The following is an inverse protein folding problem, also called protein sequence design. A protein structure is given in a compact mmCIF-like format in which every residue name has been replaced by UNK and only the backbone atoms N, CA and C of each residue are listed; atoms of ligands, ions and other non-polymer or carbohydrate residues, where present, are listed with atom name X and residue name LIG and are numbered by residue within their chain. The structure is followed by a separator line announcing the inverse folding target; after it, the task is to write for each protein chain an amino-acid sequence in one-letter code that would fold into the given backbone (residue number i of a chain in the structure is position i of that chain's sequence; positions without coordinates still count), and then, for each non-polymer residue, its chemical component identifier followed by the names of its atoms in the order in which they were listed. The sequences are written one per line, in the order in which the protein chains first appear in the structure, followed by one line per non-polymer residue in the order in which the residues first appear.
data_IF_018241791197
#
_entry.id   IF_018241791197
#
_cell.length_a   1.000
_cell.length_b   1.000
_cell.length_c   1.000
_cell.angle_alpha   90.00
_cell.angle_beta   90.00
_cell.angle_gamma   90.00
#
_symmetry.space_group_name_H-M   'P 1'
#
loop_
_entity.id
_entity.type
_entity.pdbx_description
1 polymer ?
#
# COMPACT_ATOMS: atom_id res chain seq x y z
N UNK A 1 -11.48 18.22 11.39
CA UNK A 1 -11.16 17.54 10.01
C UNK A 1 -10.02 16.47 10.07
N UNK A 2 -9.99 15.16 9.54
CA UNK A 2 -9.27 14.46 9.32
C UNK A 2 -8.12 15.19 7.95
N UNK A 3 -6.58 14.79 8.80
CA UNK A 3 -5.86 15.60 7.93
C UNK A 3 -5.57 14.17 6.64
N UNK A 4 -4.65 14.16 5.57
CA UNK A 4 -4.70 13.66 4.65
C UNK A 4 -3.62 12.45 5.52
N UNK A 5 -2.82 12.62 5.98
CA UNK A 5 -1.73 11.69 6.88
C UNK A 5 -2.40 10.47 8.30
N UNK A 6 -4.03 11.67 8.52
CA UNK A 6 -4.64 10.48 9.78
C UNK A 6 -5.64 9.83 8.74
N UNK A 7 -5.86 9.92 7.69
CA UNK A 7 -7.02 9.30 6.95
C UNK A 7 -6.19 8.00 6.46
N UNK A 8 -5.26 8.09 5.79
CA UNK A 8 -4.06 7.27 5.46
C UNK A 8 -3.92 6.44 6.37
N UNK A 9 -3.67 7.03 7.45
CA UNK A 9 -3.59 5.64 8.97
C UNK A 9 -4.42 5.35 8.80
N UNK A 10 -5.69 5.50 9.28
CA UNK A 10 -7.29 4.97 9.54
C UNK A 10 -7.07 4.35 8.64
N UNK A 11 -6.80 4.32 7.20
CA UNK A 11 -7.24 3.60 5.90
C UNK A 11 -6.42 1.90 6.34
N UNK A 12 -5.32 2.21 6.76
CA UNK A 12 -4.25 1.39 6.65
C UNK A 12 -4.66 0.36 7.98
N UNK A 13 -5.28 0.98 8.90
CA UNK A 13 -5.14 -0.02 10.09
C UNK A 13 -7.31 -1.12 9.67
N UNK A 14 -7.49 -0.39 8.91
CA UNK A 14 -8.97 -0.92 8.20
C UNK A 14 -8.58 -2.19 7.43
N UNK A 15 -7.22 -2.17 6.68
CA UNK A 15 -6.69 -2.93 5.93
C UNK A 15 -6.14 -3.86 6.82
N UNK A 16 -5.15 -3.85 7.43
CA UNK A 16 -4.70 -4.50 8.47
C UNK A 16 -5.58 -5.57 9.42
N UNK A 17 -6.40 -4.74 9.87
CA UNK A 17 -7.12 -5.74 10.46
C UNK A 17 -8.36 -6.81 9.55
N UNK A 18 -8.72 -5.95 8.41
CA UNK A 18 -9.38 -7.05 7.40
C UNK A 18 -8.84 -8.07 6.79
N UNK A 19 -7.23 -7.64 6.86
CA UNK A 19 -6.70 -9.34 6.68
C UNK A 19 -5.90 -9.86 7.26
N UNK A 20 -5.98 -9.51 8.43
CA UNK A 20 -5.64 -10.34 9.87
C UNK A 20 -4.17 -9.98 10.06
N UNK A 21 -3.24 -9.02 9.68
CA UNK A 21 -2.33 -8.14 9.48
C UNK A 21 -1.60 -7.83 10.74
N UNK A 22 -0.56 -7.86 11.34
CA UNK A 22 0.01 -6.82 12.16
C UNK A 22 1.04 -6.20 11.64
N UNK A 23 1.17 -4.96 12.59
CA UNK A 23 1.98 -3.83 11.63
C UNK A 23 3.42 -4.52 12.02
N UNK A 24 3.73 -5.42 12.45
CA UNK A 24 4.96 -5.78 11.89
C UNK A 24 5.08 -6.45 11.04
N UNK A 25 3.91 -7.34 10.27
CA UNK A 25 3.84 -8.05 9.09
C UNK A 25 4.29 -7.15 7.64
N UNK A 26 4.17 -5.67 7.98
CA UNK A 26 4.29 -4.95 6.88
C UNK A 26 5.65 -4.74 6.54
N UNK A 27 6.72 -5.00 7.48
CA UNK A 27 8.33 -5.00 7.30
C UNK A 27 8.67 -6.97 6.72
N UNK A 28 7.97 -7.46 7.12
CA UNK A 28 8.00 -9.15 6.74
C UNK A 28 7.60 -9.28 5.33
N UNK A 29 6.92 -9.34 5.19
CA UNK A 29 5.97 -9.37 3.58
C UNK A 29 7.02 -8.76 2.87
N UNK A 30 7.04 -9.27 1.52
CA UNK A 30 7.45 -8.91 0.78
C UNK A 30 7.28 -7.58 -0.13
N UNK A 31 8.24 -6.74 -0.76
CA UNK A 31 8.27 -5.41 -0.87
C UNK A 31 7.08 -5.35 -1.79
N UNK A 32 6.72 -6.14 -2.96
CA UNK A 32 6.16 -6.31 -4.16
C UNK A 32 4.40 -6.62 -3.52
N UNK A 33 4.18 -7.79 -2.38
CA UNK A 33 3.60 -8.35 -2.08
C UNK A 33 2.19 -7.56 -2.31
N UNK A 34 1.20 -8.02 -2.90
CA UNK A 34 0.42 -8.35 -3.78
C UNK A 34 -0.93 -7.21 -2.48
N UNK A 35 -0.57 -7.75 -1.42
CA UNK A 35 -1.93 -6.96 -0.75
C UNK A 35 -1.22 -5.60 -0.21
N UNK A 36 0.11 -5.43 -0.17
CA UNK A 36 0.73 -4.03 0.00
C UNK A 36 0.25 -3.47 -1.22
N UNK A 37 0.04 -4.05 -2.06
CA UNK A 37 -0.26 -3.43 -3.25
C UNK A 37 -1.47 -2.64 -3.77
N UNK A 38 -2.74 -3.87 -2.93
CA UNK A 38 -3.90 -3.38 -3.17
C UNK A 38 -3.86 -2.43 -1.71
N UNK A 39 -3.60 -2.28 -1.29
CA UNK A 39 -3.45 -1.27 -0.19
C UNK A 39 -2.66 0.38 -0.49
N UNK A 40 -1.76 -0.06 -1.24
CA UNK A 40 -0.99 1.47 -1.52
C UNK A 40 -2.00 1.97 -2.73
N UNK A 41 -2.69 1.52 -3.78
CA UNK A 41 -3.67 1.56 -4.11
C UNK A 41 -4.59 2.26 -4.04
N UNK A 42 -5.65 1.86 -2.63
CA UNK A 42 -6.44 2.10 -2.25
C UNK A 42 -6.31 3.80 -1.52
N UNK A 43 -5.23 3.60 -0.69
CA UNK A 43 -4.05 4.75 -0.21
C UNK A 43 -4.49 6.17 -1.26
N UNK A 44 -3.67 5.99 -2.29
CA UNK A 44 -3.40 6.68 -3.55
C UNK A 44 -5.20 7.11 -4.22
N UNK A 45 -6.09 6.43 -3.77
CA UNK A 45 -7.50 6.53 -4.58
C UNK A 45 -8.10 7.29 -3.30
N UNK A 46 -7.86 7.10 -2.30
CA UNK A 46 -8.76 7.80 -1.18
C UNK A 46 -8.33 9.09 -0.50
N UNK A 47 -7.11 9.37 -0.31
CA UNK A 47 -5.84 10.41 0.05
C UNK A 47 -5.15 11.23 -0.78
N UNK A 48 -4.54 11.93 -0.06
CA UNK A 48 -3.44 13.30 -1.14
C UNK A 48 -1.84 12.61 -0.73
N UNK A 49 -1.49 11.31 -0.01
CA UNK A 49 -0.30 11.21 0.78
C UNK A 49 0.19 10.37 -0.25
N UNK A 50 1.58 11.02 -0.60
CA UNK A 50 2.64 10.67 -1.64
C UNK A 50 3.04 9.60 -1.77
N UNK A 51 3.37 9.24 -2.88
CA UNK A 51 3.52 7.75 -3.21
C UNK A 51 5.32 7.18 -2.20
N UNK A 52 5.97 8.51 -2.44
CA UNK A 52 7.40 8.34 -1.03
C UNK A 52 6.73 7.85 -0.02
N UNK A 53 5.50 8.67 0.90
CA UNK A 53 5.08 8.27 1.83
C UNK A 53 4.80 6.95 2.32
N UNK A 54 3.61 6.52 1.03
CA UNK A 54 3.21 5.21 1.04
C UNK A 54 4.55 4.21 0.86
N UNK A 55 5.25 4.09 0.19
CA UNK A 55 6.59 3.50 0.02
C UNK A 55 7.14 3.06 1.43
N UNK A 56 7.31 4.16 2.34
CA UNK A 56 7.90 4.05 3.06
C UNK A 56 7.16 3.08 4.21
N UNK A 57 6.09 3.83 4.63
CA UNK A 57 5.02 3.33 5.18
C UNK A 57 4.38 2.04 5.19
N UNK A 58 4.62 1.60 4.31
CA UNK A 58 4.02 -0.03 3.99
C UNK A 58 5.45 -1.19 3.55
N UNK A 59 7.01 0.02 3.59
CA UNK A 59 7.71 -0.91 3.17
C UNK A 59 7.86 -2.09 2.19
N UNK A 60 7.57 -0.51 1.12
CA UNK A 60 8.13 -1.17 -0.78
C UNK A 60 8.84 -0.74 -0.90
N UNK A 61 10.01 -0.30 -0.37
CA UNK A 61 11.02 -0.24 -1.32
C UNK A 61 11.07 1.74 -1.59
N UNK A 62 11.64 1.84 -2.84
CA UNK A 62 11.67 3.39 -3.48
C UNK A 62 10.32 3.23 -4.48
N UNK A 63 9.79 4.43 -3.70
CA UNK A 63 8.73 4.78 -4.84
C UNK A 63 8.27 4.42 -6.26
N UNK A 64 9.61 4.81 -7.03
CA UNK A 64 9.76 4.45 -8.48
C UNK A 64 9.27 2.99 -8.33
N UNK A 65 9.64 1.83 -7.56
CA UNK A 65 9.11 0.16 -7.76
C UNK A 65 7.47 0.39 -7.47
N UNK A 66 6.96 1.39 -6.23
CA UNK A 66 5.41 0.95 -5.95
C UNK A 66 4.78 1.70 -7.39
N UNK A 67 5.14 2.79 -7.59
CA UNK A 67 4.45 3.27 -8.86
C UNK A 67 4.65 1.89 -10.07
N UNK A 68 5.51 1.80 -10.23
CA UNK A 68 5.36 0.88 -11.38
C UNK A 68 4.44 -0.61 -11.10
N UNK A 69 4.81 -1.08 -9.72
CA UNK A 69 3.94 -1.70 -9.41
C UNK A 69 1.61 -1.65 -9.37
N UNK A 70 1.97 -0.35 -9.12
CA UNK A 70 0.76 -0.01 -9.00
C UNK A 70 0.24 0.38 -10.34
N UNK A 71 1.42 0.57 -11.17
CA UNK A 71 0.69 0.64 -13.15
C UNK A 71 0.35 -0.94 -13.48
N UNK A 72 1.34 -1.51 -13.46
CA UNK A 72 0.94 -3.40 -13.31
C UNK A 72 -0.53 -3.58 -12.77
N UNK A 73 -0.70 -3.31 -11.09
CA UNK A 73 -2.14 -3.96 -11.07
C UNK A 73 -3.30 -3.37 -11.70
N UNK A 74 -2.76 -2.01 -11.66
CA UNK A 74 -4.40 -1.37 -12.68
C UNK A 74 -4.61 -1.79 -14.06
N UNK A 75 -3.25 -2.06 -14.42
CA UNK A 75 -3.30 -2.98 -16.22
C UNK A 75 -3.69 -4.41 -15.80
N UNK A 76 -3.82 -4.80 -14.83
CA UNK A 76 -4.16 -6.81 -14.58
C UNK A 76 -3.31 -7.06 -15.24
N UNK A 77 -2.19 -7.00 -15.03
CA UNK A 77 -1.09 -7.98 -15.44
C UNK A 77 0.10 -8.00 -13.96
N UNK A 78 -0.46 -7.43 -13.09
CA UNK A 78 0.30 -7.66 -11.73
C UNK A 78 -0.73 -8.91 -10.91
N UNK A 79 -0.70 -9.88 -10.72
CA UNK A 79 -1.89 -11.02 -10.04
C UNK A 79 -0.61 -12.00 -8.77
N UNK A 80 -1.49 -12.58 -8.21
CA UNK A 80 -1.28 -13.08 -7.22
C UNK A 80 -0.64 -14.55 -7.45
N UNK A 81 -0.69 -14.77 -8.70
CA UNK A 81 -0.11 -16.62 -9.00
C UNK A 81 0.93 -16.24 -10.35
N UNK A 82 0.84 -14.57 -10.92
CA UNK A 82 2.14 -14.18 -11.75
C UNK A 82 3.47 -14.67 -11.64
#
# INVERSE_FOLDING_TARGET
METDVAKAERILREELKARRWQEADLAKRAKGDLGKVQIAGRLRAETLVTVKWIAARLGMGPAGYVNHRLYRWRKGTLRENA
#
